data_IF_033770094456
#
_entry.id   IF_033770094456
#
_cell.length_a   1.000
_cell.length_b   1.000
_cell.length_c   1.000
_cell.angle_alpha   90.00
_cell.angle_beta   90.00
_cell.angle_gamma   90.00
#
_symmetry.space_group_name_H-M   'P 1'
#
loop_
_entity.id
_entity.type
_entity.pdbx_description
1 polymer ?
#
# COMPACT_ATOMS: atom_id res chain seq x y z
N UNK A 1 -11.16 0.95 -19.40
CA UNK A 1 -9.55 1.66 -18.70
C UNK A 1 -8.85 0.62 -18.68
N UNK A 2 -7.38 0.58 -18.66
CA UNK A 2 -6.83 -0.96 -18.55
C UNK A 2 -6.50 -1.50 -16.88
N UNK A 3 -6.05 -0.26 -16.31
CA UNK A 3 -6.43 -0.29 -15.01
C UNK A 3 -6.79 0.95 -13.90
N UNK A 4 -7.67 0.23 -13.06
CA UNK A 4 -8.27 1.79 -12.40
C UNK A 4 -7.58 1.89 -11.05
N UNK A 5 -7.19 3.15 -11.23
CA UNK A 5 -6.55 3.74 -9.78
C UNK A 5 -7.13 4.88 -9.80
N UNK A 6 -7.76 5.46 -8.38
CA UNK A 6 -8.50 6.32 -8.35
C UNK A 6 -7.38 7.65 -7.57
N UNK A 7 -6.91 7.81 -8.38
CA UNK A 7 -5.65 9.46 -8.38
C UNK A 7 -6.37 10.74 -7.83
N UNK A 8 -7.41 10.49 -7.63
CA UNK A 8 -8.15 12.45 -7.20
C UNK A 8 -8.38 12.02 -5.71
N UNK A 9 -7.97 10.99 -4.93
CA UNK A 9 -8.13 11.05 -3.53
C UNK A 9 -6.78 10.78 -3.15
N UNK A 10 -5.62 10.48 -4.11
CA UNK A 10 -4.28 10.69 -3.70
C UNK A 10 -3.95 8.81 -3.38
N UNK A 11 -4.59 8.97 -1.83
CA UNK A 11 -4.14 7.34 -1.50
C UNK A 11 -4.30 6.10 -1.81
N UNK A 12 -4.98 5.86 -2.82
CA UNK A 12 -5.13 4.91 -4.08
C UNK A 12 -3.85 4.31 -4.46
N UNK A 13 -3.02 5.36 -4.32
CA UNK A 13 -1.60 4.95 -5.34
C UNK A 13 -0.95 3.85 -4.29
N UNK A 14 -1.20 3.94 -3.40
CA UNK A 14 -0.08 3.18 -2.27
C UNK A 14 0.60 1.82 -2.92
N UNK A 15 -0.58 1.62 -3.41
CA UNK A 15 0.27 0.05 -4.12
C UNK A 15 1.86 -0.16 -4.62
N UNK A 16 1.86 1.34 -5.45
CA UNK A 16 3.05 1.81 -5.91
C UNK A 16 3.74 2.44 -5.26
N UNK A 17 3.33 3.28 -4.57
CA UNK A 17 3.81 4.28 -4.39
C UNK A 17 4.76 4.17 -2.78
N UNK A 18 3.55 3.19 -2.11
CA UNK A 18 4.18 3.03 -0.25
C UNK A 18 4.64 1.51 -0.45
N UNK A 19 4.20 0.57 -1.12
CA UNK A 19 4.71 -0.88 -1.01
C UNK A 19 5.92 -1.03 -1.85
N UNK A 20 5.93 -0.33 -3.53
CA UNK A 20 6.83 -0.86 -4.54
C UNK A 20 8.19 -0.63 -3.68
N UNK A 21 8.76 0.09 -3.11
CA UNK A 21 9.87 0.23 -2.52
C UNK A 21 10.38 -1.26 -1.72
N UNK A 22 9.60 -1.36 -1.45
CA UNK A 22 9.69 -2.60 0.06
C UNK A 22 9.51 -4.36 -1.07
N UNK A 23 8.66 -4.09 -1.93
CA UNK A 23 8.17 -5.39 -2.62
C UNK A 23 9.47 -5.12 -3.43
N UNK A 24 10.38 -3.95 -4.39
CA UNK A 24 11.54 -4.30 -4.81
C UNK A 24 12.93 -4.83 -4.33
N UNK A 25 12.99 -4.52 -3.17
CA UNK A 25 14.34 -4.79 -2.32
C UNK A 25 13.83 -5.75 -1.23
N UNK A 26 12.43 -6.37 -1.37
CA UNK A 26 12.31 -7.46 -0.27
C UNK A 26 12.40 -6.88 1.33
N UNK A 27 12.50 -5.85 1.46
CA UNK A 27 12.71 -5.64 2.69
C UNK A 27 11.08 -4.73 3.12
N UNK A 28 10.52 -5.27 4.01
CA UNK A 28 9.71 -4.35 4.55
C UNK A 28 10.23 -3.18 5.86
N UNK A 29 11.10 -2.86 5.88
CA UNK A 29 11.65 -2.02 6.90
C UNK A 29 12.05 -0.79 5.58
N UNK A 30 11.77 -0.49 4.53
CA UNK A 30 12.22 0.59 3.88
C UNK A 30 12.25 1.87 3.94
N UNK A 31 10.98 1.88 4.92
CA UNK A 31 11.42 3.33 5.06
C UNK A 31 12.13 3.70 6.44
N UNK A 32 12.57 2.69 7.50
CA UNK A 32 13.18 2.63 8.24
C UNK A 32 14.98 2.84 7.31
N UNK A 33 14.94 1.93 6.50
CA UNK A 33 16.02 1.85 5.69
C UNK A 33 16.69 3.36 4.96
N UNK A 34 15.44 4.42 4.53
CA UNK A 34 15.53 5.05 4.11
C UNK A 34 16.03 6.44 4.87
N UNK A 35 15.22 6.28 6.49
CA UNK A 35 16.50 7.13 7.74
C UNK A 35 17.74 7.20 7.25
N UNK A 36 18.28 5.64 7.15
CA UNK A 36 19.80 6.11 7.54
C UNK A 36 20.14 6.32 5.95
N UNK A 37 20.15 6.96 5.05
CA UNK A 37 20.23 7.14 3.73
C UNK A 37 20.69 9.00 3.38
N UNK A 38 21.79 9.33 3.15
CA UNK A 38 21.63 10.61 3.13
C UNK A 38 20.79 10.67 1.17
N UNK A 39 20.54 10.41 0.62
CA UNK A 39 20.08 10.22 -0.34
C UNK A 39 19.18 9.01 -1.27
N UNK A 40 18.25 8.63 -0.40
CA UNK A 40 17.34 7.64 -0.52
C UNK A 40 16.29 7.21 -1.99
N UNK A 41 16.16 8.64 -2.34
CA UNK A 41 15.65 8.77 -3.73
C UNK A 41 17.21 8.77 -5.01
N UNK A 42 18.37 8.86 -5.17
CA UNK A 42 19.15 8.50 -5.41
C UNK A 42 19.26 7.64 -6.85
N UNK A 43 19.79 7.14 -8.33
CA UNK A 43 19.94 7.07 -8.98
C UNK A 43 20.40 5.27 -8.48
N UNK A 44 19.73 4.23 -8.85
CA UNK A 44 19.88 2.98 -7.85
C UNK A 44 19.33 2.47 -6.46
N UNK A 45 18.60 3.11 -5.90
CA UNK A 45 18.77 2.68 -4.96
C UNK A 45 16.96 2.19 -5.17
N UNK A 46 16.34 1.46 -4.56
CA UNK A 46 15.22 0.32 -4.67
C UNK A 46 13.82 1.57 -4.51
N UNK A 47 13.97 2.66 -3.85
CA UNK A 47 13.37 3.57 -4.12
C UNK A 47 12.70 4.60 -5.34
N UNK A 48 14.28 4.91 -5.73
CA UNK A 48 14.28 5.31 -7.06
C UNK A 48 13.51 4.39 -8.21
N UNK A 49 13.94 2.93 -8.02
CA UNK A 49 13.55 2.10 -9.16
C UNK A 49 11.94 1.94 -9.12
N UNK A 50 11.79 1.73 -7.85
CA UNK A 50 10.15 1.38 -7.88
C UNK A 50 9.41 2.77 -8.00
N UNK A 51 9.51 4.25 -7.74
CA UNK A 51 9.29 5.19 -8.07
C UNK A 51 9.16 5.56 -9.73
N UNK A 52 10.52 5.10 -10.38
CA UNK A 52 10.48 5.11 -11.69
C UNK A 52 9.39 4.37 -12.66
N UNK A 53 9.55 3.10 -12.36
CA UNK A 53 8.40 1.95 -12.30
C UNK A 53 6.77 2.59 -12.55
N UNK A 54 6.61 3.32 -11.06
CA UNK A 54 5.29 3.76 -11.31
C UNK A 54 4.84 5.34 -12.20
N UNK A 55 6.07 5.36 -12.22
CA UNK A 55 6.16 7.11 -12.91
C UNK A 55 5.67 6.38 -14.29
N UNK A 56 6.51 5.42 -14.69
CA UNK A 56 6.31 4.55 -16.27
C UNK A 56 4.73 4.56 -16.86
N UNK A 57 4.21 3.00 -15.39
CA UNK A 57 2.97 2.55 -15.57
C UNK A 57 1.92 3.78 -15.33
N UNK A 58 1.91 5.00 -14.39
CA UNK A 58 0.76 6.03 -14.50
C UNK A 58 1.36 7.19 -15.82
N UNK A 59 2.11 6.90 -16.40
CA UNK A 59 2.23 7.79 -17.88
C UNK A 59 2.28 7.18 -19.34
N UNK A 60 1.64 5.71 -18.69
CA UNK A 60 1.66 4.98 -20.35
C UNK A 60 0.08 4.99 -20.84
N UNK A 61 -0.79 5.56 -19.77
CA UNK A 61 -2.09 5.64 -20.38
C UNK A 61 -2.87 4.57 -19.86
N UNK A 62 -2.42 4.01 -19.30
CA UNK A 62 -3.16 2.27 -18.48
C UNK A 62 -4.36 3.05 -17.67
N UNK A 63 -4.07 4.09 -16.87
CA UNK A 63 -4.68 4.90 -16.14
C UNK A 63 -6.23 5.49 -16.95
N UNK A 64 -6.29 5.54 -18.12
CA UNK A 64 -7.06 6.04 -19.30
C UNK A 64 -6.95 7.52 -19.15
N UNK A 65 -8.07 8.96 -19.99
CA UNK A 65 -7.90 9.91 -19.74
C UNK A 65 -7.89 11.13 -18.77
N UNK A 66 -8.33 11.00 -17.53
CA UNK A 66 -9.05 11.60 -16.51
C UNK A 66 -8.43 10.97 -15.29
N UNK A 67 -7.40 10.37 -14.74
CA UNK A 67 -7.56 9.27 -13.24
C UNK A 67 -7.14 10.55 -12.31
N UNK A 68 -6.47 11.70 -12.69
CA UNK A 68 -6.66 13.03 -11.40
C UNK A 68 -8.53 12.91 -11.17
N UNK A 69 -9.03 13.38 -11.58
CA UNK A 69 -10.88 13.67 -12.14
C UNK A 69 -11.38 12.43 -11.18
N UNK A 70 -10.96 10.69 -10.93
CA UNK A 70 -11.72 9.83 -10.30
C UNK A 70 -10.90 9.35 -9.32
N UNK A 71 -12.20 9.34 -8.12
CA UNK A 71 -12.03 8.54 -6.85
C UNK A 71 -11.93 7.27 -6.69
N UNK A 72 -11.62 6.71 -5.33
CA UNK A 72 -11.92 5.59 -4.98
C UNK A 72 -13.20 4.60 -5.60
N UNK A 73 -14.17 5.11 -5.13
CA UNK A 73 -15.36 4.18 -5.13
C UNK A 73 -15.78 4.64 -6.48
N UNK A 74 -15.53 5.76 -7.35
CA UNK A 74 -15.91 5.91 -8.41
C UNK A 74 -14.84 4.48 -9.78
N UNK A 75 -13.76 4.70 -9.25
CA UNK A 75 -12.80 3.11 -9.66
C UNK A 75 -13.52 2.13 -9.42
N UNK A 76 -13.77 2.01 -8.28
CA UNK A 76 -14.46 0.53 -7.44
C UNK A 76 -15.65 0.00 -8.76
N UNK A 77 -16.49 1.06 -8.36
CA UNK A 77 -17.86 0.57 -9.14
C UNK A 77 -17.36 0.46 -10.83
N UNK A 78 -16.40 0.99 -11.71
CA UNK A 78 -15.94 1.29 -12.82
C UNK A 78 -15.32 -0.27 -13.08
N UNK A 79 -14.82 -0.85 -12.35
CA UNK A 79 -14.21 -2.25 -12.47
C UNK A 79 -15.08 -3.42 -12.21
N UNK A 80 -15.98 -3.10 -11.15
CA UNK A 80 -16.92 -3.90 -11.33
C UNK A 80 -18.26 -3.64 -12.12
N UNK A 81 -18.73 -3.02 -12.90
CA UNK A 81 -19.07 -2.73 -13.95
C UNK A 81 -18.33 -2.94 -15.61
N UNK A 82 -17.01 -3.78 -15.19
CA UNK A 82 -16.55 -4.00 -16.45
C UNK A 82 -16.46 -3.42 -17.24
N UNK A 83 -15.73 -1.49 -17.04
CA UNK A 83 -15.50 -0.11 -17.21
C UNK A 83 -13.77 -0.30 -17.57
N UNK A 84 -13.33 -0.87 -16.73
CA UNK A 84 -11.64 -1.52 -16.23
C UNK A 84 -11.03 -3.12 -16.53
N UNK A 85 -10.18 -2.87 -16.94
CA UNK A 85 -9.76 -4.60 -17.10
C UNK A 85 -8.89 -5.25 -15.30
N UNK A 86 -8.44 -4.01 -14.84
CA UNK A 86 -7.73 -4.13 -13.46
C UNK A 86 -7.84 -3.09 -12.93
N UNK A 87 -8.25 -3.49 -11.52
CA UNK A 87 -8.30 -2.91 -9.99
C UNK A 87 -7.30 -3.29 -9.42
N UNK A 88 -6.19 -1.74 -9.00
CA UNK A 88 -5.02 -1.77 -8.24
C UNK A 88 -5.63 -1.75 -6.27
N UNK A 89 -5.66 -2.97 -5.42
CA UNK A 89 -6.08 -2.65 -4.17
C UNK A 89 -5.60 -3.37 -3.10
N UNK A 90 -5.84 -3.55 -2.15
CA UNK A 90 -5.75 -4.83 -1.22
C UNK A 90 -6.90 -6.37 -0.56
N UNK A 91 -6.93 -6.75 -0.20
CA UNK A 91 -7.64 -7.82 0.06
C UNK A 91 -9.22 -7.36 0.45
N UNK A 92 -9.21 -6.66 1.23
CA UNK A 92 -10.69 -5.47 2.07
C UNK A 92 -11.04 -4.83 0.97
N UNK A 93 -10.92 -4.73 -0.33
CA UNK A 93 -11.71 -4.12 -1.69
C UNK A 93 -12.74 -5.69 -1.73
N UNK A 94 -12.57 -6.50 -1.72
CA UNK A 94 -13.25 -7.79 -2.07
C UNK A 94 -14.68 -7.63 -1.69
N UNK A 95 -14.58 -7.19 -0.16
CA UNK A 95 -15.77 -7.15 -0.08
C UNK A 95 -16.93 -5.90 -0.29
N UNK A 96 -16.21 -4.86 -0.87
CA UNK A 96 -17.08 -3.86 -1.43
C UNK A 96 -17.75 -4.30 -3.14
N UNK A 97 -16.83 -4.97 -3.51
CA UNK A 97 -16.57 -5.76 -5.09
C UNK A 97 -17.71 -6.93 -4.83
N UNK A 98 -17.82 -7.69 -3.93
CA UNK A 98 -18.86 -8.83 -3.91
C UNK A 98 -20.13 -8.07 -3.84
N UNK A 99 -20.38 -7.25 -3.32
CA UNK A 99 -21.53 -6.13 -3.07
C UNK A 99 -22.07 -5.76 -4.84
N UNK A 100 -21.68 -5.42 -5.47
CA UNK A 100 -21.58 -4.46 -6.60
C UNK A 100 -21.48 -5.17 -8.09
N UNK A 101 -20.52 -6.62 -7.77
CA UNK A 101 -20.31 -7.34 -9.24
C UNK A 101 -21.26 -8.33 -9.23
N UNK A 102 -22.08 -8.09 -10.21
CA UNK A 102 -23.07 -9.20 -11.10
C UNK A 102 -22.64 -10.99 -10.75
N UNK A 103 -21.46 -11.20 -11.19
CA UNK A 103 -20.95 -12.10 -11.24
C UNK A 103 -19.37 -13.01 -10.59
N UNK A 104 -18.64 -12.78 -10.13
CA UNK A 104 -17.22 -13.32 -9.14
C UNK A 104 -16.57 -14.38 -10.17
N UNK A 105 -17.44 -15.37 -10.49
CA UNK A 105 -16.70 -16.73 -11.41
C UNK A 105 -15.82 -16.01 -12.58
N UNK A 106 -16.11 -14.15 -12.99
CA UNK A 106 -15.20 -13.62 -13.60
C UNK A 106 -14.49 -12.44 -12.93
N UNK A 107 -13.88 -12.96 -11.66
CA UNK A 107 -13.23 -12.08 -10.80
C UNK A 107 -11.84 -12.90 -10.82
N UNK A 108 -10.73 -12.54 -11.19
CA UNK A 108 -9.53 -13.18 -11.02
C UNK A 108 -8.45 -12.44 -10.01
N UNK A 109 -7.63 -12.80 -9.51
CA UNK A 109 -7.05 -11.78 -8.83
C UNK A 109 -5.16 -12.48 -8.88
N UNK A 110 -4.34 -11.22 -8.70
CA UNK A 110 -3.07 -11.46 -8.80
C UNK A 110 -2.14 -10.77 -7.85
N UNK A 111 -1.05 -11.06 -7.23
CA UNK A 111 -0.01 -9.87 -6.75
C UNK A 111 0.61 -9.21 -7.67
N UNK A 112 0.63 -7.94 -7.08
CA UNK A 112 1.39 -6.89 -7.91
C UNK A 112 2.92 -7.39 -8.36
N UNK A 113 3.15 -7.28 -9.53
CA UNK A 113 4.08 -7.89 -10.10
C UNK A 113 5.67 -6.41 -10.06
N UNK A 114 6.30 -6.64 -9.07
CA UNK A 114 7.27 -5.76 -8.40
C UNK A 114 8.72 -6.50 -9.12
N UNK A 115 8.79 -8.09 -9.19
CA UNK A 115 10.43 -8.41 -9.65
C UNK A 115 10.63 -7.74 -11.21
N UNK A 116 11.72 -7.66 -11.67
CA UNK A 116 12.38 -7.53 -13.01
C UNK A 116 12.69 -8.54 -13.62
N UNK A 117 12.84 -9.86 -12.88
CA UNK A 117 13.31 -10.81 -13.97
C UNK A 117 12.85 -12.06 -13.47
N UNK A 118 12.49 -13.36 -14.27
CA UNK A 118 12.18 -14.49 -13.16
C UNK A 118 13.23 -14.95 -12.06
N UNK A 119 14.27 -14.92 -12.01
CA UNK A 119 14.98 -15.36 -11.03
C UNK A 119 15.50 -14.11 -9.84
N UNK A 120 14.60 -13.03 -9.71
CA UNK A 120 14.08 -12.28 -8.67
C UNK A 120 13.21 -13.17 -8.15
N UNK A 121 13.21 -12.85 -6.60
CA UNK A 121 12.08 -13.29 -5.92
C UNK A 121 10.70 -12.35 -6.16
N UNK A 122 9.45 -13.14 -5.69
CA UNK A 122 8.44 -12.34 -5.82
C UNK A 122 7.86 -12.37 -4.73
N UNK A 123 7.92 -11.24 -4.55
CA UNK A 123 8.21 -9.94 -3.31
C UNK A 123 5.97 -10.20 -3.09
N UNK A 124 5.63 -10.03 -1.92
CA UNK A 124 4.53 -10.05 -1.49
C UNK A 124 4.34 -9.64 0.03
N UNK A 125 3.72 -8.11 -0.20
CA UNK A 125 2.98 -7.72 1.30
C UNK A 125 2.44 -8.16 1.81
N UNK A 126 2.46 -8.15 3.17
CA UNK A 126 1.98 -8.81 4.41
C UNK A 126 2.07 -7.35 5.54
N UNK A 127 0.76 -6.95 5.50
CA UNK A 127 0.77 -5.22 6.09
C UNK A 127 -0.13 -5.68 7.66
N UNK A 128 -0.10 -5.49 8.81
CA UNK A 128 -0.87 -5.03 9.63
C UNK A 128 -1.98 -4.21 9.59
N UNK A 129 -3.41 -4.12 9.89
CA UNK A 129 -4.29 -3.05 9.63
C UNK A 129 -4.98 -3.25 10.61
N UNK A 130 -5.95 -2.36 10.66
CA UNK A 130 -7.36 -2.29 11.81
C UNK A 130 -6.75 -1.91 13.27
N UNK A 131 -5.90 -1.25 13.67
CA UNK A 131 -5.32 -0.99 14.90
C UNK A 131 -5.98 -0.69 16.22
N UNK A 132 -6.50 -1.37 17.23
CA UNK A 132 -6.81 -0.54 18.06
C UNK A 132 -6.45 -0.69 19.66
N UNK A 133 -6.56 0.22 19.69
CA UNK A 133 -5.49 0.91 21.41
C UNK A 133 -6.29 2.26 22.36
N UNK A 134 -6.24 1.65 23.50
CA UNK A 134 -7.12 3.22 24.67
C UNK A 134 -5.68 4.16 24.92
N UNK A 135 -6.01 5.24 24.43
CA UNK A 135 -5.54 6.59 24.71
C UNK A 135 -5.33 6.95 26.26
N UNK A 136 -3.99 7.27 26.66
CA UNK A 136 -3.36 7.43 27.70
C UNK A 136 -4.55 8.85 28.65
N UNK A 137 -5.21 9.26 27.71
CA UNK A 137 -6.28 10.43 27.80
C UNK A 137 -7.39 9.62 28.17
N UNK A 138 -7.65 8.65 28.23
CA UNK A 138 -8.91 8.15 28.07
C UNK A 138 -9.45 8.53 30.05
N UNK A 139 -11.04 8.84 29.75
CA UNK A 139 -11.50 9.37 30.97
C UNK A 139 -12.10 8.08 31.51
N UNK A 140 -12.02 6.53 31.06
CA UNK A 140 -12.84 5.56 31.27
C UNK A 140 -12.08 4.23 30.83
N UNK A 141 -10.82 4.41 31.22
CA UNK A 141 -9.92 3.58 30.68
C UNK A 141 -10.06 1.65 30.85
N UNK A 142 -10.65 1.85 31.85
CA UNK A 142 -10.69 0.10 32.74
C UNK A 142 -11.74 -0.14 31.49
N UNK A 143 -12.94 0.94 30.87
CA UNK A 143 -13.95 0.30 30.13
C UNK A 143 -13.55 0.31 28.85
N UNK A 144 -12.55 1.13 28.34
CA UNK A 144 -12.39 1.19 27.11
C UNK A 144 -10.95 0.06 26.42
N UNK A 145 -10.41 -0.88 27.69
CA UNK A 145 -9.42 -2.30 27.63
C UNK A 145 -10.33 -3.17 27.94
N UNK A 146 -11.88 -3.43 28.53
CA UNK A 146 -12.83 -4.57 28.60
C UNK A 146 -13.58 -4.31 27.16
N UNK A 147 -13.53 -3.33 26.68
CA UNK A 147 -14.17 -3.03 24.82
C UNK A 147 -13.15 -4.05 24.22
N UNK A 148 -11.61 -3.72 24.10
CA UNK A 148 -10.54 -4.44 23.17
C UNK A 148 -10.81 -5.57 23.24
N UNK A 149 -10.80 -5.81 24.99
CA UNK A 149 -10.36 -7.13 25.52
C UNK A 149 -12.12 -8.26 24.39
N UNK A 150 -12.88 -7.69 24.53
CA UNK A 150 -14.27 -8.03 24.20
C UNK A 150 -14.28 -8.56 22.98
N UNK A 151 -13.41 -7.31 21.99
CA UNK A 151 -13.66 -7.50 20.73
C UNK A 151 -12.71 -8.01 20.03
N UNK A 152 -11.38 -8.47 20.50
CA UNK A 152 -10.76 -9.33 20.32
C UNK A 152 -10.92 -10.66 20.78
N UNK A 153 -11.87 -11.04 21.58
CA UNK A 153 -12.28 -12.12 22.45
C UNK A 153 -12.98 -12.98 21.42
N UNK A 154 -13.47 -14.51 22.05
CA UNK A 154 -14.05 -15.25 21.25
C UNK A 154 -15.69 -14.77 20.76
N UNK A 155 -16.14 -14.08 21.50
CA UNK A 155 -17.46 -13.38 20.63
C UNK A 155 -17.71 -12.54 20.19
N UNK A 156 -16.78 -11.80 19.75
CA UNK A 156 -16.87 -10.92 18.65
C UNK A 156 -15.95 -11.02 17.63
N UNK A 157 -14.89 -11.05 17.51
CA UNK A 157 -13.55 -11.52 16.58
C UNK A 157 -13.34 -12.68 16.12
N UNK A 158 -14.09 -13.49 15.94
CA UNK A 158 -14.63 -14.31 14.66
C UNK A 158 -15.99 -13.76 13.73
N UNK A 159 -16.55 -13.39 14.44
CA UNK A 159 -17.43 -12.47 13.09
C UNK A 159 -17.48 -11.23 12.86
N UNK A 160 -16.33 -10.60 13.10
CA UNK A 160 -15.83 -9.32 12.15
C UNK A 160 -14.54 -9.60 11.20
N UNK A 161 -13.94 -10.74 11.94
CA UNK A 161 -12.72 -11.37 11.05
C UNK A 161 -13.73 -12.14 9.68
N UNK A 162 -14.46 -12.87 9.45
CA UNK A 162 -14.97 -13.55 8.64
C UNK A 162 -16.11 -12.49 7.70
N UNK A 163 -16.27 -11.35 8.73
CA UNK A 163 -17.05 -10.31 7.89
C UNK A 163 -16.37 -9.52 6.56
N UNK A 164 -15.12 -9.26 7.37
CA UNK A 164 -14.18 -8.16 6.37
C UNK A 164 -13.19 -9.56 5.36
N UNK A 165 -12.84 -9.40 3.80
CA UNK A 165 -11.82 -10.14 3.15
C UNK A 165 -10.44 -10.83 3.58
N UNK A 166 -10.06 -9.73 4.73
CA UNK A 166 -8.71 -10.06 5.01
C UNK A 166 -8.61 -11.01 5.59
N UNK A 167 -6.69 -11.15 5.98
CA UNK A 167 -6.42 -12.37 6.91
C UNK A 167 -6.48 -11.95 8.45
N UNK A 168 -6.78 -13.33 9.57
CA UNK A 168 -6.88 -13.20 10.46
C UNK A 168 -5.46 -12.86 11.08
N UNK A 169 -5.03 -11.65 11.85
CA UNK A 169 -4.03 -11.53 12.76
C UNK A 169 -3.69 -12.85 14.01
N UNK A 170 -4.95 -13.15 14.64
CA UNK A 170 -4.97 -14.12 15.65
C UNK A 170 -5.17 -15.47 15.37
N UNK A 171 -3.82 -16.36 15.35
CA UNK A 171 -3.90 -17.49 15.71
C UNK A 171 -4.94 -18.88 16.10
N UNK A 172 -5.52 -18.32 17.50
CA UNK A 172 -6.56 -18.68 17.78
C UNK A 172 -7.92 -18.77 16.88
N UNK A 173 -7.92 -17.93 16.15
CA UNK A 173 -9.04 -17.49 15.30
C UNK A 173 -8.64 -17.60 13.97
N UNK A 174 -8.06 -18.68 13.42
CA UNK A 174 -7.96 -18.82 11.71
C UNK A 174 -9.10 -18.53 11.04
N UNK A 175 -8.67 -17.79 9.28
CA UNK A 175 -9.35 -17.52 8.67
C UNK A 175 -9.01 -18.25 7.37
N UNK A 176 -9.66 -18.75 6.42
CA UNK A 176 -9.44 -19.59 5.10
C UNK A 176 -9.64 -18.27 4.44
N UNK A 177 -8.54 -18.29 3.53
CA UNK A 177 -8.64 -17.51 2.39
C UNK A 177 -9.71 -17.67 1.48
N UNK A 178 -10.71 -16.47 0.95
CA UNK A 178 -11.71 -16.21 0.32
C UNK A 178 -10.93 -16.95 -1.06
N UNK A 179 -11.59 -17.52 -1.49
CA UNK A 179 -11.38 -18.70 -3.21
C UNK A 179 -10.81 -17.84 -4.18
N UNK A 180 -11.85 -16.33 -4.42
CA UNK A 180 -11.06 -15.70 -5.16
C UNK A 180 -9.56 -15.03 -5.21
N UNK A 181 -9.66 -14.86 -3.85
CA UNK A 181 -7.65 -14.25 -3.49
C UNK A 181 -7.02 -15.54 -3.62
N UNK A 182 -7.65 -16.54 -3.10
CA UNK A 182 -6.56 -17.79 -3.57
C UNK A 182 -6.25 -17.71 -4.84
N UNK A 183 -6.25 -17.66 -5.59
CA UNK A 183 -5.78 -17.71 -6.92
C UNK A 183 -4.44 -16.89 -7.53
N UNK A 184 -4.27 -16.33 -6.42
CA UNK A 184 -2.80 -15.50 -6.28
C UNK A 184 -2.02 -16.51 -5.61
N UNK A 185 -2.53 -16.81 -4.29
CA UNK A 185 -1.27 -18.01 -4.09
C UNK A 185 -1.10 -18.95 -4.98
N UNK A 186 -2.06 -19.85 -5.56
CA UNK A 186 -1.65 -20.22 -6.89
C UNK A 186 -0.85 -20.20 -7.83
N UNK A 187 -1.24 -18.85 -8.52
CA UNK A 187 0.02 -18.10 -9.22
C UNK A 187 1.21 -17.96 -8.84
N UNK A 188 1.59 -17.72 -7.68
CA UNK A 188 2.59 -17.21 -7.05
C UNK A 188 3.06 -18.37 -5.74
N UNK A 189 3.72 -19.69 -6.36
CA UNK A 189 3.78 -20.76 -5.07
C UNK A 189 4.76 -20.25 -4.34
N UNK A 190 5.72 -19.85 -5.08
CA UNK A 190 7.11 -19.36 -4.14
C UNK A 190 7.27 -18.18 -3.99
N UNK A 191 6.41 -17.53 -3.83
CA UNK A 191 6.05 -16.31 -3.21
C UNK A 191 6.88 -15.76 -1.94
N UNK A 192 7.45 -15.01 -1.75
CA UNK A 192 8.46 -14.39 -0.37
C UNK A 192 7.12 -13.33 0.20
N UNK A 193 7.07 -13.42 1.50
CA UNK A 193 6.10 -12.96 1.79
C UNK A 193 7.13 -11.41 2.93
N UNK A 194 7.09 -10.47 2.55
CA UNK A 194 7.26 -9.16 2.80
C UNK A 194 6.74 -8.95 4.27
N UNK A 195 7.03 -8.56 5.46
CA UNK A 195 5.98 -7.82 6.34
C UNK A 195 6.47 -6.27 6.46
N UNK A 196 5.40 -5.91 6.45
CA UNK A 196 5.75 -4.15 6.21
C UNK A 196 5.42 -3.60 7.43
N UNK A 197 6.26 -2.67 7.45
CA UNK A 197 6.98 -1.73 8.33
C UNK A 197 6.77 -0.22 8.00
N UNK A 198 5.06 0.45 8.69
CA UNK A 198 5.10 2.16 8.05
C UNK A 198 6.56 2.99 8.04
N UNK A 199 7.34 2.44 8.76
CA UNK A 199 8.55 3.53 9.60
C UNK A 199 8.33 3.90 10.94
N UNK A 200 9.49 4.26 11.62
CA UNK A 200 9.70 3.76 12.87
C UNK A 200 9.99 5.63 12.93
N UNK A 201 10.14 6.44 14.23
CA UNK A 201 10.47 7.74 14.84
C UNK A 201 11.58 8.70 13.46
N UNK A 202 12.10 8.07 13.37
CA UNK A 202 13.39 8.46 12.31
C UNK A 202 12.76 9.18 11.10
N UNK A 203 12.44 8.23 10.99
CA UNK A 203 11.98 8.05 9.08
C UNK A 203 10.23 9.11 9.04
N UNK A 204 9.38 9.46 10.61
CA UNK A 204 8.78 10.37 10.35
C UNK A 204 8.62 11.64 10.77
N UNK A 205 10.14 11.76 11.81
CA UNK A 205 10.70 12.77 11.75
C UNK A 205 11.37 13.29 10.59
N UNK A 206 12.31 12.67 9.98
CA UNK A 206 12.48 13.10 8.41
C UNK A 206 11.33 13.82 7.21
N UNK A 207 10.47 12.76 7.71
CA UNK A 207 9.13 12.87 6.57
C UNK A 207 8.62 14.50 6.93
N UNK A 208 8.21 14.15 7.71
CA UNK A 208 7.37 15.48 8.65
C UNK A 208 8.27 16.96 8.11
N UNK A 209 9.63 16.94 8.40
CA UNK A 209 10.72 17.53 8.37
C UNK A 209 10.67 18.39 6.70
N UNK A 210 10.63 17.22 5.61
CA UNK A 210 11.44 17.86 4.30
C UNK A 210 9.70 17.36 3.84
N UNK A 211 8.35 17.41 4.56
CA UNK A 211 7.24 17.56 3.86
C UNK A 211 7.16 16.56 2.64
N UNK A 212 7.72 15.67 3.17
CA UNK A 212 7.38 13.94 2.10
C UNK A 212 5.69 13.28 2.00
N UNK A 213 5.27 13.42 1.08
CA UNK A 213 4.68 12.59 1.45
C UNK A 213 4.20 11.65 -0.69
N UNK A 214 3.94 10.76 -0.02
CA UNK A 214 4.57 9.64 -1.73
C UNK A 214 2.77 9.47 -2.22
N UNK A 215 1.91 9.57 -1.57
CA UNK A 215 0.42 9.64 -2.06
C UNK A 215 0.53 10.62 -2.86
N UNK A 216 0.92 12.26 -2.61
CA UNK A 216 0.87 13.23 -3.32
C UNK A 216 2.28 13.10 -4.33
N UNK A 217 2.97 12.96 -4.26
CA UNK A 217 3.86 12.57 -5.26
C UNK A 217 3.37 11.75 -5.90
N UNK A 218 3.10 10.85 -6.09
CA UNK A 218 2.17 9.83 -6.97
C UNK A 218 0.79 10.55 -8.34
N UNK A 219 0.23 11.47 -6.90
CA UNK A 219 -0.86 12.20 -8.33
C UNK A 219 0.04 13.03 -9.06
N UNK A 220 1.22 13.76 -8.35
CA UNK A 220 1.98 14.81 -9.13
C UNK A 220 2.58 14.16 -10.28
N UNK A 221 2.92 12.86 -10.67
CA UNK A 221 3.80 11.83 -11.67
C UNK A 221 2.88 12.15 -13.02
N UNK A 222 1.55 12.39 -12.82
CA UNK A 222 0.67 12.14 -14.18
C UNK A 222 0.48 13.42 -14.58
N UNK A 223 1.03 14.58 -13.63
CA UNK A 223 0.54 15.76 -14.00
C UNK A 223 1.48 16.59 -14.94
N UNK A 224 1.20 17.34 -16.19
CA UNK A 224 1.69 17.81 -17.44
C UNK A 224 2.76 18.45 -16.73
N UNK A 225 3.76 18.11 -17.42
CA UNK A 225 5.19 18.86 -17.29
C UNK A 225 5.94 18.49 -15.92
N UNK A 226 5.05 17.65 -14.95
CA UNK A 226 5.89 16.89 -13.67
C UNK A 226 7.39 16.57 -14.20
N UNK A 227 8.66 16.99 -13.56
CA UNK A 227 9.57 16.27 -13.40
C UNK A 227 10.12 15.32 -12.49
N UNK A 228 10.08 14.39 -12.22
CA UNK A 228 10.33 12.96 -11.16
C UNK A 228 12.25 13.25 -10.75
N UNK A 229 12.87 13.30 -11.88
CA UNK A 229 14.49 13.43 -11.26
C UNK A 229 14.17 15.18 -10.65
N UNK A 230 14.49 16.21 -11.03
CA UNK A 230 14.18 16.80 -10.66
C UNK A 230 13.83 17.09 -8.95
N UNK A 231 12.84 16.46 -9.00
CA UNK A 231 12.31 16.37 -7.71
C UNK A 231 12.84 15.43 -7.30
N UNK A 232 13.52 14.60 -7.14
CA UNK A 232 13.93 13.22 -6.22
C UNK A 232 15.83 14.18 -6.07
N UNK A 233 15.73 15.28 -6.81
CA UNK A 233 17.50 15.86 -6.46
C UNK A 233 17.14 16.75 -5.24
N UNK A 234 16.15 17.32 -5.65
CA UNK A 234 15.33 18.23 -4.38
C UNK A 234 15.09 17.49 -2.98
N UNK A 235 14.59 16.54 -3.26
CA UNK A 235 14.09 15.73 -1.88
C UNK A 235 15.23 14.76 -1.51
N UNK A 236 16.53 14.62 -2.36
CA UNK A 236 17.36 14.23 -1.69
C UNK A 236 18.58 15.31 -1.11
N UNK A 237 18.72 16.56 -1.49
CA UNK A 237 19.24 17.72 -0.46
C UNK A 237 18.20 17.83 0.77
N UNK A 238 16.96 17.93 0.82
CA UNK A 238 16.14 17.93 1.79
C UNK A 238 16.21 16.85 3.26
N UNK A 239 15.94 15.51 2.21
CA UNK A 239 16.56 14.76 3.11
C UNK A 239 17.67 14.84 4.00
N UNK A 240 18.42 14.98 3.00
CA UNK A 240 20.51 14.79 4.04
C UNK A 240 20.01 16.35 5.22
N UNK A 241 19.96 17.49 4.84
CA UNK A 241 19.31 18.58 5.43
C UNK A 241 18.98 18.41 6.93
N UNK A 242 17.66 17.85 6.53
CA UNK A 242 16.48 17.20 7.81
C UNK A 242 17.42 16.10 8.66
N UNK A 243 18.61 15.14 7.74
CA UNK A 243 18.57 14.45 8.96
C UNK A 243 20.00 15.10 9.79
N UNK A 244 20.24 15.80 9.15
CA UNK A 244 21.90 16.37 10.01
C UNK A 244 21.26 17.42 10.50
N UNK A 245 20.04 18.10 10.64
CA UNK A 245 19.23 18.67 11.61
C UNK A 245 18.82 18.35 12.87
N UNK A 246 18.13 16.82 12.54
CA UNK A 246 17.42 15.87 13.83
C UNK A 246 18.78 14.83 13.98
N UNK A 247 19.77 14.98 13.92
CA UNK A 247 21.11 14.32 14.47
C UNK A 247 20.64 12.45 14.30
N UNK A 248 20.17 12.25 13.02
CA UNK A 248 19.43 11.01 12.88
C UNK A 248 21.02 10.75 12.20
N UNK A 249 21.10 9.56 12.25
CA UNK A 249 22.89 8.86 11.59
C UNK A 249 22.70 7.73 10.83
#
# INVERSE_FOLDING_TARGET
MALALGMKDEWPNYPFMEFMPSLESGNGQNWNTMATQDAPFAEGTDTYKAYMKANELFNSGALGKDPLGLGHDQVVSMFTAKKAAMLASGDWALQTIEKDAEDLSQLGTFYLPARNTEADSYNVIVQGDSFMGVTTHSKKPEAATAFVEFFFGAECYPDFINYISSASSMTTFPKEKHEVLAEADELCPDKVLVMYDGGGDDFIAIQNDVTFDYKKLGAQMITKGFDLNATFEELNAKWKAAREKLGIK
#
